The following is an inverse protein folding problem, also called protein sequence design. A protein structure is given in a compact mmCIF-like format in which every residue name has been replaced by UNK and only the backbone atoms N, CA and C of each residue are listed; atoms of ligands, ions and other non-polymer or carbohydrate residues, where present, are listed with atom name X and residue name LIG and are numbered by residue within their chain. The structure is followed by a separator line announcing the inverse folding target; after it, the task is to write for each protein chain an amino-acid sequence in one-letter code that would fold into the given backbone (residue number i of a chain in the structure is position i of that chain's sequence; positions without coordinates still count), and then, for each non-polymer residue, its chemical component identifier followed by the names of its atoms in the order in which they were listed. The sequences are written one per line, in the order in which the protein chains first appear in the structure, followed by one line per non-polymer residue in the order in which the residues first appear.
data_IF_533731505648
#
_entry.id   IF_533731505648
#
_cell.length_a   1.000
_cell.length_b   1.000
_cell.length_c   1.000
_cell.angle_alpha   90.00
_cell.angle_beta   90.00
_cell.angle_gamma   90.00
#
_symmetry.space_group_name_H-M   'P 1'
#
loop_
_entity.id
_entity.type
_entity.pdbx_description
1 polymer ?
#
# COMPACT_ATOMS: atom_id res chain seq x y z
N UNK A 1 20.35 2.48 -6.04
CA UNK A 1 18.80 1.55 -6.01
C UNK A 1 19.24 0.37 -4.65
N UNK A 2 20.42 -0.42 -3.92
CA UNK A 2 20.25 -0.92 -3.35
C UNK A 2 19.38 -0.75 -1.92
N UNK A 3 19.54 0.63 -1.30
CA UNK A 3 18.75 0.42 0.20
C UNK A 3 17.30 0.70 -0.17
N UNK A 4 16.95 0.93 -1.80
CA UNK A 4 15.41 0.90 -2.10
C UNK A 4 15.04 -0.86 -1.66
N UNK A 5 15.94 -1.27 -3.06
CA UNK A 5 15.66 -2.73 -3.46
C UNK A 5 15.63 -3.90 -1.66
N UNK A 6 16.84 -3.30 -1.29
CA UNK A 6 17.06 -3.93 0.15
C UNK A 6 16.14 -4.02 1.35
N UNK A 7 15.64 -2.42 1.55
CA UNK A 7 14.09 -1.84 2.49
C UNK A 7 12.85 -1.99 1.96
N UNK A 8 12.54 -2.20 1.01
CA UNK A 8 11.19 -1.97 0.49
C UNK A 8 10.77 -3.61 0.20
N UNK A 9 11.95 -4.16 -0.84
CA UNK A 9 11.25 -5.52 -1.38
C UNK A 9 12.45 -6.63 -0.76
N UNK A 10 13.54 -6.48 0.16
CA UNK A 10 13.88 -7.23 0.83
C UNK A 10 15.16 -7.58 0.00
N UNK A 11 15.21 -7.17 -1.19
CA UNK A 11 16.06 -7.76 -2.21
C UNK A 11 17.48 -7.25 -2.19
N UNK A 12 18.32 -8.05 -2.44
CA UNK A 12 19.84 -7.45 -2.28
C UNK A 12 20.16 -7.36 -3.81
N UNK A 13 20.88 -6.35 -4.34
CA UNK A 13 21.05 -5.99 -5.47
C UNK A 13 22.80 -5.11 -5.38
N UNK A 14 23.63 -5.09 -6.68
CA UNK A 14 25.04 -3.96 -6.94
C UNK A 14 24.40 -3.35 -7.35
N UNK A 15 23.53 -2.07 -7.69
CA UNK A 15 23.31 -1.35 -8.61
C UNK A 15 24.65 -0.39 -9.02
N UNK A 16 26.02 -0.41 -7.96
CA UNK A 16 26.66 0.12 -8.46
C UNK A 16 27.95 -0.78 -9.81
N UNK A 17 27.96 -1.98 -9.19
CA UNK A 17 29.30 -2.74 -10.34
C UNK A 17 27.75 -3.26 -11.48
N UNK A 18 26.76 -3.50 -11.15
CA UNK A 18 25.60 -4.10 -12.06
C UNK A 18 24.49 -3.29 -12.62
N UNK A 19 25.06 -1.96 -13.70
CA UNK A 19 23.76 -0.98 -14.03
C UNK A 19 22.60 -1.76 -14.88
N UNK A 20 23.03 -2.60 -15.67
CA UNK A 20 22.07 -3.34 -16.21
C UNK A 20 21.32 -4.49 -15.54
N UNK A 21 21.42 -4.30 -14.17
CA UNK A 21 20.27 -5.39 -13.52
C UNK A 21 18.94 -4.85 -14.02
N UNK A 22 18.14 -5.64 -14.15
CA UNK A 22 16.34 -6.00 -14.61
C UNK A 22 15.95 -4.65 -13.62
N UNK A 23 16.17 -5.06 -11.91
CA UNK A 23 15.68 -3.90 -10.92
C UNK A 23 15.97 -2.60 -11.69
N UNK A 24 17.25 -2.01 -11.60
CA UNK A 24 17.72 -1.12 -11.85
C UNK A 24 17.24 -0.43 -13.05
N UNK A 25 17.25 -1.07 -13.89
CA UNK A 25 16.48 -0.47 -15.76
C UNK A 25 15.55 -0.24 -15.53
N UNK A 26 14.19 -1.05 -14.64
CA UNK A 26 13.22 -1.33 -14.64
C UNK A 26 12.84 0.07 -13.50
N UNK A 27 13.04 0.36 -12.54
CA UNK A 27 13.49 1.30 -11.95
C UNK A 27 13.84 2.70 -12.53
N UNK A 28 14.59 2.61 -13.48
CA UNK A 28 15.20 3.74 -13.95
C UNK A 28 13.94 4.36 -14.80
N UNK A 29 13.35 3.33 -15.51
CA UNK A 29 12.08 3.34 -16.30
C UNK A 29 11.00 4.01 -15.85
N UNK A 30 10.91 3.89 -14.65
CA UNK A 30 9.62 4.63 -13.87
C UNK A 30 10.26 5.96 -13.45
N UNK A 31 11.54 6.18 -12.92
CA UNK A 31 11.96 7.44 -12.75
C UNK A 31 12.49 8.43 -14.05
N UNK A 32 12.37 7.76 -15.42
CA UNK A 32 12.09 8.51 -16.95
C UNK A 32 11.29 9.34 -16.77
N UNK A 33 9.92 9.07 -16.19
CA UNK A 33 8.57 9.50 -16.28
C UNK A 33 8.76 11.29 -16.66
N UNK A 34 9.06 11.92 -17.71
CA UNK A 34 9.22 12.72 -18.29
C UNK A 34 8.54 14.17 -17.92
N UNK A 35 8.62 15.06 -17.52
CA UNK A 35 7.67 15.81 -17.80
C UNK A 35 7.45 16.38 -19.05
N UNK A 36 6.55 15.65 -19.66
CA UNK A 36 6.00 15.93 -20.51
C UNK A 36 4.32 16.23 -20.40
N UNK A 37 3.23 16.27 -21.15
CA UNK A 37 2.34 17.00 -21.26
C UNK A 37 1.57 16.27 -20.29
N UNK A 38 1.42 14.78 -20.40
CA UNK A 38 0.84 14.29 -19.56
C UNK A 38 1.22 13.98 -18.27
N UNK A 39 2.04 14.49 -18.12
CA UNK A 39 2.21 14.51 -15.88
C UNK A 39 1.95 16.33 -15.88
N UNK A 40 1.76 17.26 -16.76
CA UNK A 40 1.12 18.16 -16.74
C UNK A 40 -0.51 18.37 -16.37
N UNK A 41 -1.32 17.62 -17.71
CA UNK A 41 -2.10 17.17 -17.59
C UNK A 41 -2.81 16.28 -16.22
N UNK A 42 -2.19 15.51 -16.07
CA UNK A 42 -2.10 14.93 -14.46
C UNK A 42 -2.10 15.54 -13.39
N UNK A 43 -1.50 16.49 -12.96
CA UNK A 43 -2.01 18.05 -11.89
C UNK A 43 -2.48 18.59 -12.20
N UNK A 44 -3.07 18.83 -13.68
CA UNK A 44 -4.23 19.73 -13.96
C UNK A 44 -5.66 19.21 -14.00
N UNK A 45 -5.73 17.67 -14.46
CA UNK A 45 -7.24 17.34 -14.58
C UNK A 45 -6.84 15.93 -14.20
N UNK A 46 -6.47 15.73 -12.85
CA UNK A 46 -6.72 14.18 -12.42
C UNK A 46 -7.82 13.30 -12.68
N UNK A 47 -8.97 14.07 -12.75
CA UNK A 47 -10.49 13.25 -13.24
C UNK A 47 -10.64 12.79 -14.03
N UNK A 48 -9.87 13.58 -15.40
CA UNK A 48 -9.69 13.29 -16.94
C UNK A 48 -9.04 11.94 -17.40
N UNK A 49 -7.45 12.00 -16.30
CA UNK A 49 -6.84 10.72 -16.70
C UNK A 49 -7.35 9.41 -16.03
N UNK A 50 -8.38 9.94 -14.77
CA UNK A 50 -8.86 8.63 -14.15
C UNK A 50 -9.86 8.22 -14.90
N UNK A 51 -10.84 9.00 -15.75
CA UNK A 51 -11.69 8.08 -16.95
C UNK A 51 -11.00 7.66 -18.28
N UNK A 52 -10.14 8.32 -18.40
CA UNK A 52 -9.36 7.44 -19.51
C UNK A 52 -8.24 6.62 -19.57
N UNK A 53 -8.22 5.98 -17.90
CA UNK A 53 -7.31 4.72 -17.50
C UNK A 53 -6.37 4.86 -18.14
N UNK A 54 -5.55 6.42 -18.25
CA UNK A 54 -4.07 6.48 -18.75
C UNK A 54 -3.31 6.48 -17.77
N UNK A 55 -2.09 5.11 -16.95
CA UNK A 55 -1.00 5.37 -16.23
C UNK A 55 0.08 6.08 -16.67
N UNK A 56 0.79 6.54 -15.40
CA UNK A 56 1.45 6.76 -15.81
C UNK A 56 2.45 6.54 -15.80
N UNK A 57 2.71 5.18 -14.88
CA UNK A 57 3.38 4.39 -15.05
C UNK A 57 3.83 3.26 -16.43
N UNK A 58 5.23 2.99 -16.50
CA UNK A 58 4.92 2.15 -17.44
C UNK A 58 4.31 0.68 -17.55
N UNK A 59 4.10 0.40 -18.48
CA UNK A 59 3.27 -0.90 -17.57
C UNK A 59 3.75 -2.23 -17.55
N UNK A 60 5.10 -2.61 -18.02
CA UNK A 60 5.99 -3.51 -17.79
C UNK A 60 6.69 -3.35 -16.33
N UNK A 61 6.73 -2.34 -16.31
CA UNK A 61 7.37 -1.80 -15.04
C UNK A 61 6.54 -2.23 -13.83
N UNK A 62 5.61 -1.90 -13.75
CA UNK A 62 4.49 -1.93 -13.16
C UNK A 62 4.07 -3.93 -12.42
N UNK A 63 4.33 -4.39 -14.12
CA UNK A 63 3.92 -5.63 -13.57
C UNK A 63 5.40 -6.26 -12.98
N UNK A 64 6.58 -5.96 -13.65
CA UNK A 64 7.57 -6.37 -13.02
C UNK A 64 7.74 -6.56 -11.34
N UNK A 65 7.36 -4.67 -10.69
CA UNK A 65 7.49 -4.43 -9.01
C UNK A 65 6.40 -5.55 -8.26
N UNK A 66 5.03 -5.47 -9.27
CA UNK A 66 3.98 -6.57 -8.83
C UNK A 66 4.85 -7.78 -8.66
N UNK A 67 4.90 -8.57 -9.55
CA UNK A 67 5.18 -9.99 -9.56
C UNK A 67 6.60 -10.05 -8.79
N UNK A 68 7.56 -9.35 -8.69
CA UNK A 68 8.66 -9.42 -7.75
C UNK A 68 8.55 -9.46 -6.19
N UNK A 69 7.22 -8.49 -5.84
CA UNK A 69 6.39 -8.25 -4.44
C UNK A 69 5.68 -9.29 -3.85
N UNK A 70 4.90 -10.35 -5.05
CA UNK A 70 4.37 -11.17 -5.02
C UNK A 70 5.14 -12.49 -4.46
N UNK A 71 5.86 -12.24 -5.33
CA UNK A 71 6.90 -14.17 -5.09
C UNK A 71 7.64 -13.55 -3.98
N UNK A 72 8.14 -12.62 -3.38
CA UNK A 72 8.37 -12.17 -1.93
C UNK A 72 7.71 -13.16 -0.76
N UNK A 73 6.04 -12.58 -0.95
CA UNK A 73 4.90 -12.52 0.05
C UNK A 73 4.69 -14.05 0.00
N UNK A 74 4.71 -14.36 -1.00
CA UNK A 74 4.33 -15.98 -1.62
C UNK A 74 5.47 -17.12 -0.58
N UNK A 75 6.81 -16.93 -1.09
CA UNK A 75 8.25 -17.43 -0.42
C UNK A 75 8.11 -17.15 1.32
N UNK A 76 7.40 -16.09 1.65
CA UNK A 76 7.46 -15.49 3.23
C UNK A 76 6.25 -16.66 3.71
N UNK A 77 5.43 -16.57 2.61
CA UNK A 77 3.98 -17.64 3.61
C UNK A 77 4.43 -18.70 3.59
N UNK A 78 5.29 -19.39 2.73
CA UNK A 78 5.73 -21.05 2.70
C UNK A 78 6.87 -21.23 3.98
N UNK A 79 7.78 -20.42 4.05
CA UNK A 79 8.64 -20.95 4.55
C UNK A 79 8.63 -20.17 6.02
N UNK A 80 7.49 -19.15 6.49
CA UNK A 80 6.87 -18.88 7.75
C UNK A 80 7.76 -17.74 8.27
N UNK A 81 9.03 -17.14 7.19
CA UNK A 81 10.14 -16.24 7.47
C UNK A 81 9.25 -14.72 7.88
N UNK A 82 9.83 -14.09 8.26
CA UNK A 82 9.34 -12.82 9.04
C UNK A 82 10.70 -12.11 8.80
N UNK A 83 10.59 -10.66 8.33
CA UNK A 83 11.80 -9.82 8.10
C UNK A 83 11.23 -8.72 9.01
N UNK A 84 12.62 -7.59 9.57
CA UNK A 84 11.79 -6.72 9.41
C UNK A 84 12.34 -5.05 8.93
N UNK A 85 11.29 -5.46 7.56
CA UNK A 85 11.30 -4.33 6.89
C UNK A 85 9.91 -4.11 5.84
N UNK A 86 10.25 -2.86 5.21
CA UNK A 86 8.73 -2.51 4.93
C UNK A 86 7.51 -3.29 4.14
N UNK A 87 7.98 -4.66 3.62
CA UNK A 87 7.37 -5.48 3.14
C UNK A 87 6.12 -5.94 4.28
N UNK A 88 7.04 -6.60 5.39
CA UNK A 88 6.60 -7.45 6.42
C UNK A 88 5.70 -6.11 7.14
N UNK A 89 5.76 -5.06 7.20
CA UNK A 89 4.74 -3.95 8.00
C UNK A 89 3.53 -3.93 7.42
N UNK A 90 3.71 -3.90 5.64
CA UNK A 90 2.89 -4.03 5.14
C UNK A 90 1.68 -5.05 5.01
N UNK A 91 2.50 -6.55 4.91
CA UNK A 91 1.73 -7.20 5.08
C UNK A 91 1.14 -7.72 6.77
N UNK A 92 1.56 -7.09 7.36
CA UNK A 92 0.87 -6.80 8.94
C UNK A 92 -0.45 -5.98 9.53
N UNK A 93 0.07 -4.92 8.62
CA UNK A 93 -1.34 -4.36 8.47
C UNK A 93 -2.28 -4.78 7.52
N UNK A 94 -2.28 -5.25 6.56
CA UNK A 94 -3.08 -6.02 5.46
C UNK A 94 -3.47 -6.73 6.71
N UNK A 95 -3.19 -7.57 7.32
CA UNK A 95 -3.78 -9.05 8.20
C UNK A 95 -4.37 -7.86 9.50
N UNK A 96 -4.31 -6.40 10.01
CA UNK A 96 -5.04 -6.44 10.67
C UNK A 96 -6.50 -5.77 10.32
N UNK A 97 -6.03 -4.87 8.74
CA UNK A 97 -7.65 -4.24 8.28
C UNK A 97 -8.36 -5.71 7.95
N UNK A 98 -8.12 -6.69 7.82
CA UNK A 98 -8.82 -7.89 7.80
C UNK A 98 -9.57 -8.45 9.10
N UNK A 99 -8.75 -8.65 9.93
CA UNK A 99 -9.22 -9.08 11.64
C UNK A 99 -10.32 -8.42 11.84
N UNK A 100 -10.13 -6.57 11.30
CA UNK A 100 -10.91 -5.48 11.58
C UNK A 100 -12.57 -5.64 11.33
N UNK A 101 -12.24 -5.86 9.70
CA UNK A 101 -13.21 -6.00 9.14
C UNK A 101 -14.05 -7.42 9.11
N UNK A 102 -13.53 -8.57 9.50
CA UNK A 102 -14.29 -9.63 9.97
C UNK A 102 -14.99 -9.37 11.69
N UNK A 103 -14.26 -8.86 12.74
CA UNK A 103 -14.59 -8.47 13.55
C UNK A 103 -16.26 -7.60 13.52
N UNK A 104 -16.26 -6.70 12.54
CA UNK A 104 -17.93 -5.68 12.34
C UNK A 104 -18.32 -6.06 11.56
N UNK A 105 -17.98 -7.73 10.85
CA UNK A 105 -19.16 -8.22 10.27
C UNK A 105 -19.46 -9.42 11.02
N UNK A 106 -19.45 -10.01 12.33
CA UNK A 106 -19.10 -10.39 13.65
C UNK A 106 -20.57 -9.91 14.21
N UNK A 107 -19.95 -8.68 14.70
CA UNK A 107 -20.87 -7.70 15.57
C UNK A 107 -22.29 -7.51 14.86
N UNK A 108 -21.87 -7.38 13.62
CA UNK A 108 -23.60 -7.49 12.68
C UNK A 108 -24.29 -7.96 12.93
N UNK A 109 -23.79 -9.44 12.39
CA UNK A 109 -24.58 -10.75 11.98
C UNK A 109 -25.13 -11.23 13.82
N UNK A 110 -24.63 -10.11 14.66
CA UNK A 110 -24.96 -10.48 16.41
C UNK A 110 -26.41 -9.84 16.52
N UNK A 111 -26.63 -8.93 15.56
CA UNK A 111 -27.58 -7.71 15.98
C UNK A 111 -29.01 -7.49 15.47
N UNK A 112 -28.95 -8.10 14.37
CA UNK A 112 -30.07 -8.11 13.00
C UNK A 112 -30.89 -9.38 12.98
N UNK A 113 -31.64 -9.68 13.90
CA UNK A 113 -33.13 -10.69 13.51
C UNK A 113 -34.30 -8.87 13.70
N UNK A 114 -34.40 -8.29 12.69
CA UNK A 114 -35.40 -7.02 12.42
C UNK A 114 -34.41 -5.70 11.94
N UNK A 115 -34.15 -5.34 10.63
CA UNK A 115 -34.83 -4.67 10.19
C UNK A 115 -34.18 -4.38 8.66
N UNK A 116 -35.05 -4.09 7.58
CA UNK A 116 -34.78 -4.15 6.36
C UNK A 116 -34.73 -2.94 6.20
N UNK A 117 -34.17 -1.84 5.27
CA UNK A 117 -33.83 -0.75 4.39
C UNK A 117 -32.61 0.53 4.47
N UNK A 118 -31.78 0.58 3.62
CA UNK A 118 -31.39 1.41 2.64
C UNK A 118 -30.21 1.94 3.10
N UNK A 119 -29.27 2.22 2.21
CA UNK A 119 -28.30 3.12 1.60
C UNK A 119 -26.96 3.05 2.06
N UNK A 120 -26.08 3.01 0.70
CA UNK A 120 -24.77 2.95 0.23
C UNK A 120 -24.26 4.14 0.25
N UNK A 121 -23.20 5.02 1.23
CA UNK A 121 -22.54 5.75 1.05
C UNK A 121 -20.94 5.80 1.47
N UNK A 122 -20.13 4.71 0.79
CA UNK A 122 -19.13 4.21 0.71
C UNK A 122 -17.53 5.48 0.51
N UNK A 123 -17.97 6.52 1.15
CA UNK A 123 -16.91 7.79 0.98
C UNK A 123 -16.49 8.37 2.27
N UNK A 124 -17.05 7.98 3.73
CA UNK A 124 -16.84 8.52 4.72
C UNK A 124 -15.57 7.81 5.82
N UNK A 125 -15.24 6.71 5.23
CA UNK A 125 -14.79 5.74 6.74
C UNK A 125 -12.98 6.12 6.90
N UNK A 126 -12.42 6.64 5.57
CA UNK A 126 -11.09 6.20 5.63
C UNK A 126 -10.75 7.87 6.47
N UNK A 127 -11.17 9.06 6.57
CA UNK A 127 -10.82 10.29 7.14
C UNK A 127 -10.79 10.48 9.12
N UNK A 128 -12.18 9.25 9.36
CA UNK A 128 -12.13 9.07 10.48
C UNK A 128 -11.38 7.50 11.44
N UNK A 129 -10.74 7.01 10.60
CA UNK A 129 -9.87 5.97 11.31
C UNK A 129 -8.37 6.65 11.74
N UNK A 130 -8.12 7.86 10.88
CA UNK A 130 -6.61 8.30 10.76
C UNK A 130 -7.28 9.32 12.66
N UNK A 131 -7.75 9.97 11.90
CA UNK A 131 -8.44 10.70 13.52
C UNK A 131 -8.61 10.80 14.80
N UNK A 132 -9.09 9.40 14.90
CA UNK A 132 -9.52 8.76 16.25
C UNK A 132 -8.14 8.27 16.83
N UNK A 133 -7.10 7.38 15.98
CA UNK A 133 -5.84 7.53 16.53
C UNK A 133 -4.95 8.39 17.20
N UNK A 134 -5.20 9.52 16.49
CA UNK A 134 -4.19 10.91 17.00
C UNK A 134 -4.77 11.73 18.42
N UNK A 135 -5.94 10.97 18.60
CA UNK A 135 -6.95 11.69 20.14
C UNK A 135 -6.29 10.97 20.88
N UNK A 136 -6.01 9.75 20.56
CA UNK A 136 -6.10 8.61 21.75
C UNK A 136 -4.19 8.33 21.79
N UNK A 137 -3.61 8.91 21.20
CA UNK A 137 -2.22 9.03 21.31
C UNK A 137 -2.20 10.38 22.94
N UNK A 138 -2.67 11.37 22.45
CA UNK A 138 -2.75 12.55 23.30
C UNK A 138 -3.28 12.37 24.61
N UNK A 139 -4.41 11.44 24.36
CA UNK A 139 -4.63 10.85 26.57
C UNK A 139 -3.81 9.80 26.74
N UNK A 140 -3.30 9.29 26.33
CA UNK A 140 -2.14 8.31 26.59
C UNK A 140 -1.11 9.23 27.27
N UNK A 141 -0.53 10.31 26.94
CA UNK A 141 0.32 11.32 27.62
C UNK A 141 -0.17 12.43 28.39
N UNK A 142 -1.26 11.99 28.70
CA UNK A 142 -2.11 13.05 29.89
C UNK A 142 -2.59 12.24 31.43
N UNK A 143 -2.57 10.91 30.90
CA UNK A 143 -2.90 10.09 32.07
C UNK A 143 -1.26 9.64 32.64
N UNK A 144 -0.37 9.94 32.66
CA UNK A 144 0.53 10.05 33.42
C UNK A 144 1.22 8.85 34.23
N UNK A 145 2.70 8.09 33.52
CA UNK A 145 3.15 7.54 34.55
C UNK A 145 4.89 8.03 34.25
N UNK A 146 5.25 8.30 35.44
CA UNK A 146 6.33 8.79 35.25
C UNK A 146 7.81 7.90 34.77
#
# INVERSE_FOLDING_TARGET
MDVIASSAFSTKIDSHNDPENKFVITARDVFRISFNWRFVLFILCPSVLRWLKISLLPPHALRFFRDATLQIIEERKRTGQTRNDFLQLLMDTAKEVSDDRKSELNEKESDDTSAVYGDVDINHHIFKTVTKKRNNIKTLKKFGMK
#
